data_IF_177086022723
#
_entry.id   IF_177086022723
#
_cell.length_a   1.000
_cell.length_b   1.000
_cell.length_c   1.000
_cell.angle_alpha   90.00
_cell.angle_beta   90.00
_cell.angle_gamma   90.00
#
_symmetry.space_group_name_H-M   'P 1'
#
loop_
_entity.id
_entity.type
_entity.pdbx_description
1 polymer ?
#
# COMPACT_ATOMS: atom_id res chain seq x y z
N UNK A 1 5.67 19.42 3.44
CA UNK A 1 4.30 18.43 3.75
C UNK A 1 3.95 17.96 1.89
N UNK A 2 3.80 16.39 2.05
CA UNK A 2 3.26 15.90 0.81
C UNK A 2 1.68 16.45 0.54
N UNK A 3 1.52 17.08 -0.51
CA UNK A 3 0.28 17.09 -1.16
C UNK A 3 -1.24 16.40 -0.32
N UNK A 4 -1.04 15.40 -0.62
CA UNK A 4 -2.07 14.12 0.14
C UNK A 4 -1.84 14.57 2.08
N UNK A 5 -1.37 14.76 2.80
CA UNK A 5 -0.75 14.68 3.55
C UNK A 5 -1.52 16.06 3.80
N UNK A 6 -1.07 17.15 3.21
CA UNK A 6 -2.08 18.54 3.15
C UNK A 6 -3.12 18.63 3.20
N UNK A 7 -4.02 17.66 1.94
CA UNK A 7 -5.18 17.65 2.32
C UNK A 7 -5.96 17.08 3.16
N UNK A 8 -5.55 16.28 3.71
CA UNK A 8 -6.16 15.81 4.97
C UNK A 8 -6.15 16.56 6.37
N UNK A 9 -5.23 17.87 6.34
CA UNK A 9 -4.73 18.58 7.43
C UNK A 9 -6.02 19.75 6.90
N UNK A 10 -6.42 19.86 5.65
CA UNK A 10 -6.89 20.99 4.91
C UNK A 10 -8.46 20.76 5.36
N UNK A 11 -8.70 19.60 5.10
CA UNK A 11 -10.44 19.12 5.32
C UNK A 11 -10.66 18.29 6.55
N UNK A 12 -9.63 18.07 7.69
CA UNK A 12 -10.12 17.96 8.91
C UNK A 12 -10.22 19.00 9.76
N UNK A 13 -11.09 19.07 10.83
CA UNK A 13 -11.36 19.95 11.83
C UNK A 13 -10.01 20.20 13.21
N UNK A 14 -8.94 19.08 13.23
CA UNK A 14 -8.47 19.11 14.24
C UNK A 14 -7.35 17.99 13.53
N UNK A 15 -5.89 18.80 14.08
CA UNK A 15 -4.08 18.42 13.58
C UNK A 15 -4.24 17.14 14.24
N UNK A 16 -4.71 16.77 15.45
CA UNK A 16 -4.73 15.41 16.32
C UNK A 16 -5.58 14.22 15.00
N UNK A 17 -6.88 14.69 15.13
CA UNK A 17 -8.05 13.73 14.48
C UNK A 17 -6.94 13.55 13.04
N UNK A 18 -6.25 14.71 12.13
CA UNK A 18 -6.09 14.60 10.43
C UNK A 18 -4.64 13.93 11.12
N UNK A 19 -3.86 13.18 12.11
CA UNK A 19 -2.20 12.63 12.73
C UNK A 19 -3.17 10.75 12.62
N UNK A 20 -4.03 10.82 12.97
CA UNK A 20 -4.81 9.13 13.46
C UNK A 20 -5.16 8.77 11.90
N UNK A 21 -5.98 9.39 10.91
CA UNK A 21 -5.70 9.27 9.41
C UNK A 21 -4.95 9.38 9.11
N UNK A 22 -3.86 9.96 8.77
CA UNK A 22 -3.05 9.23 8.08
C UNK A 22 -1.95 8.06 8.52
N UNK A 23 -1.91 8.21 9.61
CA UNK A 23 -1.01 6.81 10.12
C UNK A 23 -2.06 5.70 9.80
N UNK A 24 -3.79 5.48 9.41
CA UNK A 24 -4.86 4.92 9.10
C UNK A 24 -4.69 4.67 7.41
N UNK A 25 -4.06 5.82 6.84
CA UNK A 25 -4.19 5.21 5.38
C UNK A 25 -2.62 4.69 5.21
N UNK A 26 -1.91 5.52 6.16
CA UNK A 26 -0.47 4.63 5.65
C UNK A 26 -0.35 3.30 5.81
N UNK A 27 -1.28 2.74 6.79
CA UNK A 27 -1.32 1.02 7.43
C UNK A 27 -2.17 0.88 6.55
N UNK A 28 -3.16 1.58 6.24
CA UNK A 28 -4.18 0.57 5.09
C UNK A 28 -3.46 0.69 3.26
N UNK A 29 -2.47 1.50 3.17
CA UNK A 29 -1.79 1.38 1.71
C UNK A 29 -0.82 1.08 1.81
N UNK A 30 -0.23 0.73 3.19
CA UNK A 30 1.27 -0.45 3.48
C UNK A 30 0.12 -2.10 3.05
N UNK A 31 -0.85 -2.21 4.19
CA UNK A 31 -1.82 -3.63 3.66
C UNK A 31 -2.19 -3.85 2.37
N UNK A 32 -1.92 -2.90 1.46
CA UNK A 32 -2.77 -3.07 0.42
C UNK A 32 -1.75 -3.68 -0.78
N UNK A 33 -0.31 -2.86 -0.69
CA UNK A 33 0.59 -3.07 -1.50
C UNK A 33 1.29 -4.18 -0.93
N UNK A 34 1.92 -4.73 0.33
CA UNK A 34 2.13 -5.78 0.70
C UNK A 34 0.83 -6.74 0.09
N UNK A 35 0.06 -7.46 0.42
CA UNK A 35 -1.32 -8.02 -0.18
C UNK A 35 -1.28 -8.30 -1.87
N UNK A 36 -0.83 -6.94 -2.73
CA UNK A 36 -0.61 -7.09 -3.83
C UNK A 36 0.80 -7.26 -3.90
N UNK A 37 1.77 -6.97 -3.49
CA UNK A 37 3.08 -7.73 -3.98
C UNK A 37 3.36 -9.20 -3.64
N UNK A 38 2.77 -9.54 -2.38
CA UNK A 38 3.09 -10.59 -2.36
C UNK A 38 1.75 -11.49 -2.95
N UNK A 39 1.82 -12.05 -4.23
CA UNK A 39 1.65 -12.69 -4.87
C UNK A 39 0.89 -14.37 -4.42
N UNK A 40 1.65 -14.50 -3.57
CA UNK A 40 2.01 -15.95 -2.60
C UNK A 40 1.17 -16.62 -1.79
N UNK A 41 0.52 -17.49 -2.12
CA UNK A 41 -0.90 -18.16 -0.86
C UNK A 41 0.43 -18.42 0.37
N UNK A 42 0.07 -17.50 1.46
CA UNK A 42 0.98 -17.16 2.25
C UNK A 42 0.38 -18.41 3.52
N UNK A 43 0.53 -19.34 3.90
CA UNK A 43 0.14 -20.10 5.23
C UNK A 43 -0.37 -19.14 6.30
N UNK A 44 -1.51 -19.28 7.17
CA UNK A 44 -2.35 -18.30 8.16
C UNK A 44 -1.17 -17.68 9.28
N UNK A 45 -0.48 -18.89 9.67
CA UNK A 45 0.63 -18.24 10.79
C UNK A 45 1.95 -17.16 9.91
N UNK A 46 2.20 -17.73 8.80
CA UNK A 46 3.66 -16.83 8.53
C UNK A 46 2.56 -15.41 7.78
N UNK A 47 1.53 -15.08 7.24
CA UNK A 47 0.67 -13.79 7.38
C UNK A 47 0.83 -12.87 8.94
N UNK A 48 0.49 -13.59 10.03
CA UNK A 48 0.87 -12.92 11.41
C UNK A 48 1.91 -12.17 11.43
N UNK A 49 2.81 -13.36 11.26
CA UNK A 49 4.50 -12.57 11.50
C UNK A 49 4.91 -11.36 10.99
N UNK A 50 3.87 -11.36 9.31
CA UNK A 50 4.84 -10.28 8.28
C UNK A 50 3.62 -9.35 8.48
N UNK A 51 2.21 -9.38 9.43
CA UNK A 51 1.17 -8.39 9.90
C UNK A 51 2.09 -7.33 11.03
N UNK A 52 2.97 -8.43 11.65
CA UNK A 52 3.32 -7.71 12.91
C UNK A 52 4.86 -7.00 12.27
N UNK A 53 5.66 -7.77 11.24
CA UNK A 53 6.90 -6.51 10.94
C UNK A 53 5.86 -5.22 10.12
N UNK A 54 4.65 -5.81 9.33
CA UNK A 54 4.29 -4.57 8.90
C UNK A 54 4.13 -3.20 9.84
N UNK A 55 3.52 -3.66 10.69
CA UNK A 55 3.13 -2.79 11.98
C UNK A 55 4.10 -2.14 12.37
N UNK A 56 5.55 -2.51 12.79
CA UNK A 56 6.17 -2.20 13.21
C UNK A 56 6.79 -0.96 11.95
N UNK A 57 6.67 -1.72 10.96
CA UNK A 57 7.33 -0.84 9.74
C UNK A 57 6.56 0.23 9.39
N UNK A 58 5.14 0.25 9.92
CA UNK A 58 4.56 1.50 9.99
C UNK A 58 4.44 2.33 11.13
N UNK A 59 5.47 2.37 11.86
CA UNK A 59 5.35 3.06 12.98
C UNK A 59 6.76 3.86 12.57
N UNK A 60 8.15 3.42 12.13
CA UNK A 60 8.74 4.33 11.08
C UNK A 60 8.69 5.04 9.86
N UNK A 61 7.52 4.15 9.21
CA UNK A 61 7.37 5.28 8.31
C UNK A 61 6.47 6.34 8.30
N UNK A 62 5.62 6.13 9.79
CA UNK A 62 4.60 7.35 10.11
C UNK A 62 5.99 8.22 10.33
N UNK A 63 6.70 8.04 11.16
CA UNK A 63 7.88 8.77 11.45
C UNK A 63 8.72 9.65 9.95
N UNK A 64 9.15 8.97 9.35
CA UNK A 64 9.40 9.17 7.63
C UNK A 64 8.39 10.12 7.02
N UNK A 65 7.03 10.03 7.24
CA UNK A 65 5.98 10.44 6.08
C UNK A 65 5.81 11.79 7.07
N UNK A 66 6.27 12.12 8.27
CA UNK A 66 6.40 13.83 8.47
C UNK A 66 7.40 14.54 7.19
N UNK A 67 8.60 13.56 7.11
CA UNK A 67 9.67 14.08 6.07
C UNK A 67 9.77 13.79 4.73
N UNK A 68 9.24 12.39 4.36
CA UNK A 68 8.97 12.40 3.03
C UNK A 68 7.73 12.21 2.57
N UNK A 69 7.62 12.01 1.20
CA UNK A 69 5.62 11.66 0.46
C UNK A 69 5.55 10.46 0.65
N UNK A 70 5.97 9.63 1.94
CA UNK A 70 5.79 8.40 2.05
C UNK A 70 3.98 7.46 1.32
N UNK A 71 3.16 8.81 1.48
CA UNK A 71 1.88 8.27 1.27
C UNK A 71 1.89 8.21 -0.48
N UNK A 72 2.45 9.18 -1.04
CA UNK A 72 2.67 9.34 -2.39
C UNK A 72 3.84 8.25 -2.96
N UNK A 73 4.48 7.85 -2.37
CA UNK A 73 5.36 6.76 -2.59
C UNK A 73 4.38 4.89 -2.67
N UNK A 74 3.70 5.03 -1.55
CA UNK A 74 2.87 3.72 -1.82
C UNK A 74 1.98 3.81 -2.56
N UNK A 75 1.16 4.51 -3.11
CA UNK A 75 0.59 4.93 -4.20
C UNK A 75 0.96 4.63 -5.85
N UNK A 76 1.72 5.09 -5.62
CA UNK A 76 2.87 5.12 -7.19
C UNK A 76 3.49 3.47 -7.32
N UNK A 77 3.98 3.00 -5.73
CA UNK A 77 3.81 1.22 -5.73
C UNK A 77 2.92 0.40 -5.91
N UNK A 78 1.72 1.13 -5.46
CA UNK A 78 0.15 0.07 -5.54
C UNK A 78 -0.17 0.15 -7.10
N UNK A 79 0.37 1.47 -8.07
CA UNK A 79 -0.32 1.27 -9.03
C UNK A 79 0.80 0.41 -10.15
N UNK A 80 2.04 0.37 -9.92
CA UNK A 80 2.98 -0.29 -10.50
C UNK A 80 2.47 -1.97 -10.39
N UNK A 81 2.00 -2.25 -8.75
CA UNK A 81 1.98 -3.74 -8.88
C UNK A 81 0.70 -3.92 -9.33
N UNK A 82 -0.59 -3.15 -9.18
CA UNK A 82 -1.67 -3.39 -10.04
C UNK A 82 -1.63 -3.54 -11.53
N UNK A 83 -0.88 -2.62 -12.59
CA UNK A 83 -0.55 -2.79 -13.49
C UNK A 83 0.40 -4.21 -13.80
N UNK A 84 1.13 -4.18 -13.00
CA UNK A 84 2.03 -5.81 -13.24
C UNK A 84 1.02 -6.85 -13.15
N UNK A 85 0.27 -6.85 -12.15
CA UNK A 85 -1.10 -7.96 -11.93
C UNK A 85 -1.46 -8.12 -13.43
N UNK A 86 -2.13 -6.58 -13.63
CA UNK A 86 -3.38 -7.00 -14.94
C UNK A 86 -2.68 -7.54 -16.32
N UNK A 87 -1.23 -6.95 -16.17
CA UNK A 87 -0.45 -7.24 -17.38
C UNK A 87 -0.21 -8.69 -17.30
N UNK A 88 -0.01 -9.22 -16.03
CA UNK A 88 0.76 -10.81 -16.07
C UNK A 88 -0.56 -11.37 -16.44
N UNK A 89 -1.77 -11.19 -15.91
CA UNK A 89 -2.97 -11.96 -16.23
C UNK A 89 -3.61 -12.22 -17.68
N UNK A 90 -3.17 -10.62 -18.94
CA UNK A 90 -3.00 -10.92 -19.80
C UNK A 90 -2.22 -11.82 -20.55
N UNK A 91 -0.92 -12.27 -20.26
CA UNK A 91 -0.23 -12.84 -20.39
C UNK A 91 -0.76 -14.65 -20.32
N UNK A 92 -1.10 -14.40 -19.48
CA UNK A 92 -1.85 -16.25 -19.38
C UNK A 92 -2.54 -16.42 -19.86
N UNK A 93 -3.40 -15.78 -20.33
CA UNK A 93 -4.18 -15.60 -21.50
C UNK A 93 -4.30 -15.78 -22.94
N UNK A 94 -3.41 -15.04 -23.16
CA UNK A 94 -3.06 -15.06 -24.70
C UNK A 94 -2.52 -17.18 -25.21
N UNK A 95 -2.34 -17.49 -24.23
CA UNK A 95 -1.35 -18.87 -24.63
C UNK A 95 -2.40 -19.80 -24.55
N UNK A 96 -3.76 -19.49 -24.19
CA UNK A 96 -4.86 -20.67 -24.00
C UNK A 96 -6.14 -20.16 -25.31
N UNK A 97 -5.66 -20.09 -26.10
CA UNK A 97 -6.57 -19.98 -27.40
C UNK A 97 -6.00 -21.45 -28.54
N UNK A 98 -6.49 -22.64 -28.37
CA UNK A 98 -6.61 -23.35 -29.17
C UNK A 98 -7.45 -23.34 -30.62
N UNK A 99 -6.93 -22.07 -31.12
CA UNK A 99 -7.47 -22.00 -32.62
C UNK A 99 -6.69 -20.76 -33.48
N UNK A 100 -5.47 -21.68 -33.86
CA UNK A 100 -4.49 -21.66 -35.22
C UNK A 100 -4.17 -22.58 -35.82
#
# INVERSE_FOLDING_TARGET
MSGIARFIYEVMPSYTIAGYILFGLVLLMSAIVYKLGFAKKLHPLQSLVIYIFLFFGCLVLTFLAFFLPIVEGLIVAALILIIYRVRRLKEYKGENDPVA
#
